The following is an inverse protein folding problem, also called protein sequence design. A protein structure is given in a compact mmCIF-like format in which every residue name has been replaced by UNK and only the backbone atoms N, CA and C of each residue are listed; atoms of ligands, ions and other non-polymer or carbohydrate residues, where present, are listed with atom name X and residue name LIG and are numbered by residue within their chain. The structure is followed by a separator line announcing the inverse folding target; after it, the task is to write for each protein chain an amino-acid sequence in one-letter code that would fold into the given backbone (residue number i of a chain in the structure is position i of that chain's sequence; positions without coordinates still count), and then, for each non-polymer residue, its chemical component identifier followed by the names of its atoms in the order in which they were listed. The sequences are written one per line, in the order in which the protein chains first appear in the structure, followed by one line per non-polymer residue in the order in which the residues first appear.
data_IF_397041858693
#
_entry.id   IF_397041858693
#
_cell.length_a   1.000
_cell.length_b   1.000
_cell.length_c   1.000
_cell.angle_alpha   90.00
_cell.angle_beta   90.00
_cell.angle_gamma   90.00
#
_symmetry.space_group_name_H-M   'P 1'
#
loop_
_entity.id
_entity.type
_entity.pdbx_description
1 polymer ?
#
# COMPACT_ATOMS: atom_id res chain seq x y z
N UNK A 1 -1.69 -4.06 -21.27
CA UNK A 1 -0.87 -3.82 -19.92
C UNK A 1 0.60 -4.56 -20.47
N UNK A 2 1.03 -3.83 -19.41
CA UNK A 2 2.67 -4.03 -19.96
C UNK A 2 3.15 -3.85 -18.56
N UNK A 3 4.36 -4.43 -18.47
CA UNK A 3 4.82 -5.10 -16.84
C UNK A 3 5.27 -3.95 -16.13
N UNK A 4 4.80 -2.45 -16.47
CA UNK A 4 5.58 -1.77 -15.97
C UNK A 4 4.12 -0.87 -15.39
N UNK A 5 3.16 -1.40 -15.93
CA UNK A 5 1.95 -0.99 -15.25
C UNK A 5 1.40 -2.17 -14.36
N UNK A 6 1.60 -3.30 -14.40
CA UNK A 6 1.69 -4.29 -13.60
C UNK A 6 1.93 -4.15 -12.02
N UNK A 7 3.67 -3.58 -12.47
CA UNK A 7 4.34 -3.55 -11.12
C UNK A 7 3.93 -1.99 -10.30
N UNK A 8 3.21 -1.06 -11.29
CA UNK A 8 3.13 -0.21 -10.42
C UNK A 8 1.11 0.23 -9.69
N UNK A 9 0.36 -1.04 -10.46
CA UNK A 9 -0.63 -1.63 -9.48
C UNK A 9 -0.23 -2.33 -8.19
N UNK A 10 0.85 -2.94 -8.17
CA UNK A 10 0.99 -3.57 -7.21
C UNK A 10 1.62 -2.45 -6.26
N UNK A 11 2.56 -1.43 -6.69
CA UNK A 11 3.21 -0.82 -5.64
C UNK A 11 1.85 -0.14 -5.15
N UNK A 12 0.82 0.59 -6.15
CA UNK A 12 -0.62 1.58 -5.27
C UNK A 12 -1.19 0.65 -4.61
N UNK A 13 -1.55 -0.46 -4.84
CA UNK A 13 -2.12 -1.62 -3.82
C UNK A 13 -1.38 -1.73 -2.44
N UNK A 14 -0.31 -1.58 -2.14
CA UNK A 14 0.83 -2.56 -1.16
C UNK A 14 0.70 -1.21 0.06
N UNK A 15 1.11 0.56 -1.10
CA UNK A 15 0.78 1.32 0.27
C UNK A 15 -0.23 2.06 0.03
N UNK A 16 -1.04 1.68 -0.33
CA UNK A 16 -2.87 1.94 -0.10
C UNK A 16 -3.24 1.07 1.32
N UNK A 17 -2.93 -0.11 1.35
CA UNK A 17 -3.23 -1.01 2.30
C UNK A 17 -2.16 -0.27 3.43
N UNK A 18 -0.96 -0.15 2.96
CA UNK A 18 0.39 0.40 4.18
C UNK A 18 -0.54 1.86 4.97
N UNK A 19 -1.05 2.20 4.32
CA UNK A 19 -1.88 3.97 4.52
C UNK A 19 -3.10 3.24 5.76
N UNK A 20 -4.12 2.35 4.83
CA UNK A 20 -5.54 2.06 5.48
C UNK A 20 -5.09 1.37 6.95
N UNK A 21 -3.70 0.28 6.92
CA UNK A 21 -2.93 -0.74 8.24
C UNK A 21 -2.66 0.94 8.88
N UNK A 22 -2.59 1.74 9.05
CA UNK A 22 -1.71 2.47 9.43
C UNK A 22 -2.89 3.15 10.16
N UNK A 23 -4.10 3.85 9.11
CA UNK A 23 -5.18 4.20 9.91
C UNK A 23 -5.76 3.42 11.36
N UNK A 24 -5.45 1.90 10.97
CA UNK A 24 -6.63 1.59 11.84
C UNK A 24 -6.04 1.25 12.77
N UNK A 25 -4.56 0.80 12.78
CA UNK A 25 -3.37 0.48 13.68
C UNK A 25 -2.64 1.33 14.46
N UNK A 26 -2.97 2.77 14.55
CA UNK A 26 -1.97 3.75 14.74
C UNK A 26 -1.12 3.25 15.76
N UNK A 27 -1.26 2.86 16.26
CA UNK A 27 -0.15 2.88 17.64
C UNK A 27 0.61 1.38 17.41
N UNK A 28 0.96 1.25 15.93
CA UNK A 28 2.24 0.57 16.09
C UNK A 28 3.48 0.93 16.59
N UNK A 29 3.76 1.80 17.36
CA UNK A 29 4.83 2.19 17.85
C UNK A 29 4.05 3.29 18.44
N UNK A 30 4.76 3.87 18.99
CA UNK A 30 4.28 4.84 19.96
C UNK A 30 5.18 4.73 20.82
#
# INVERSE_FOLDING_TARGET
MSILSAVGLLLAVALAVYLVAALLYPEKFE
#
